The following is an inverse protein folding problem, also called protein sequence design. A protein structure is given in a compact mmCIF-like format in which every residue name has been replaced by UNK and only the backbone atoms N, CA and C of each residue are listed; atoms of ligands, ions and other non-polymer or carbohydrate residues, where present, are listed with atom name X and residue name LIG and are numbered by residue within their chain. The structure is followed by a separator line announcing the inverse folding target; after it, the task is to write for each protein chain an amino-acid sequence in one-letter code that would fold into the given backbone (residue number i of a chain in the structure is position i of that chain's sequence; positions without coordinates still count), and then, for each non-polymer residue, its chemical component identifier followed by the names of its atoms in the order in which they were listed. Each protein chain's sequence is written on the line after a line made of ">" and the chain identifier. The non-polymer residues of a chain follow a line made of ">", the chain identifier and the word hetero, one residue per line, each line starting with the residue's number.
data_IF_631829569546
#
_entry.id   IF_631829569546
#
_cell.length_a   1.000
_cell.length_b   1.000
_cell.length_c   1.000
_cell.angle_alpha   90.00
_cell.angle_beta   90.00
_cell.angle_gamma   90.00
#
_symmetry.space_group_name_H-M   'P 1'
#
loop_
_entity.id
_entity.type
_entity.pdbx_description
1 polymer ?
#
# COMPACT_ATOMS: atom_id res chain seq x y z
N UNK A 1 17.51 16.76 11.36
CA UNK A 1 16.52 16.23 10.17
C UNK A 1 15.25 15.96 11.24
N UNK A 2 14.12 16.90 11.50
CA UNK A 2 13.03 16.16 11.16
C UNK A 2 12.05 15.63 10.42
N UNK A 3 12.15 14.78 9.85
CA UNK A 3 11.09 13.81 8.98
C UNK A 3 10.23 13.60 10.09
N UNK A 4 8.93 14.22 10.97
CA UNK A 4 8.11 13.89 11.09
C UNK A 4 6.92 13.62 11.14
N UNK A 5 6.32 14.38 10.35
CA UNK A 5 4.76 14.61 9.81
C UNK A 5 4.43 13.57 8.19
N UNK A 6 4.92 13.60 7.65
CA UNK A 6 4.61 12.67 6.28
C UNK A 6 4.22 11.58 6.61
N UNK A 7 4.91 10.90 7.39
CA UNK A 7 4.98 9.16 7.75
C UNK A 7 3.78 9.31 8.55
N UNK A 8 3.43 9.73 9.61
CA UNK A 8 1.95 9.95 10.17
C UNK A 8 1.26 10.25 9.28
N UNK A 9 0.93 10.99 7.97
CA UNK A 9 -0.06 11.22 7.61
C UNK A 9 -0.72 10.49 6.60
N UNK A 10 0.83 9.52 5.94
CA UNK A 10 0.55 8.12 5.38
C UNK A 10 -0.15 7.25 6.34
N UNK A 11 0.19 7.35 7.53
CA UNK A 11 -0.52 6.05 8.09
C UNK A 11 -2.00 6.29 8.29
N UNK A 12 -1.93 7.69 8.97
CA UNK A 12 -3.60 8.32 8.98
C UNK A 12 -4.17 7.98 7.53
N UNK A 13 -3.35 8.51 6.51
CA UNK A 13 -4.51 8.34 5.19
C UNK A 13 -4.97 7.05 5.02
N UNK A 14 -4.04 5.75 5.24
CA UNK A 14 -4.25 4.50 5.12
C UNK A 14 -5.05 4.31 5.98
N UNK A 15 -5.34 4.40 7.26
CA UNK A 15 -6.72 4.30 7.74
C UNK A 15 -7.90 5.07 7.69
N UNK A 16 -7.82 6.12 7.24
CA UNK A 16 -8.76 7.00 6.98
C UNK A 16 -9.65 6.59 5.45
N UNK A 17 -9.06 5.79 5.04
CA UNK A 17 -9.64 4.97 3.20
C UNK A 17 -8.99 6.09 2.59
N UNK A 18 -8.12 7.06 2.69
CA UNK A 18 -7.91 7.98 1.63
C UNK A 18 -7.39 6.97 0.52
N UNK A 19 -7.66 7.95 -0.77
CA UNK A 19 -7.77 7.31 -2.19
C UNK A 19 -6.56 6.98 -2.23
N UNK A 20 -5.99 5.23 -2.65
CA UNK A 20 -4.12 5.07 -3.09
C UNK A 20 -3.38 6.20 -3.86
N UNK A 21 -3.93 6.86 -4.71
CA UNK A 21 -3.60 7.66 -6.30
C UNK A 21 -2.86 8.72 -5.42
N UNK A 22 -3.80 9.28 -4.02
CA UNK A 22 -3.82 10.95 -3.61
C UNK A 22 -2.43 10.33 -2.05
N UNK A 23 -3.27 8.97 -1.97
CA UNK A 23 -1.40 8.27 -0.49
C UNK A 23 -0.03 8.31 -1.58
N UNK A 24 -0.18 8.01 -2.58
CA UNK A 24 0.91 7.97 -3.46
C UNK A 24 2.02 9.02 -4.16
N UNK A 25 0.97 10.13 -4.04
CA UNK A 25 1.10 11.45 -4.64
C UNK A 25 1.95 11.87 -3.74
N UNK A 26 1.57 12.30 -2.69
CA UNK A 26 2.37 12.85 -0.98
C UNK A 26 3.37 11.64 -0.85
N UNK A 27 3.52 10.38 -1.06
CA UNK A 27 4.65 9.82 -0.81
C UNK A 27 5.70 10.11 -2.16
N UNK A 28 5.44 10.50 -3.28
CA UNK A 28 6.27 10.45 -4.23
C UNK A 28 6.97 11.88 -3.81
N UNK A 29 5.80 13.02 -3.71
CA UNK A 29 6.38 14.50 -3.24
C UNK A 29 5.65 14.55 -1.60
N UNK A 30 6.87 14.37 -0.62
CA UNK A 30 6.45 14.45 0.62
C UNK A 30 6.38 15.72 1.05
N UNK A 31 6.94 17.34 0.44
CA UNK A 31 6.94 18.61 0.73
C UNK A 31 5.54 18.92 0.13
N UNK A 32 4.69 18.29 -0.48
CA UNK A 32 3.42 18.81 -0.82
C UNK A 32 2.52 18.91 0.25
N UNK A 33 2.57 18.54 1.05
CA UNK A 33 1.68 17.92 2.46
C UNK A 33 1.58 19.11 3.33
N UNK A 34 2.30 19.82 3.13
CA UNK A 34 1.93 21.02 4.02
C UNK A 34 2.83 22.70 3.43
N UNK A 35 2.91 22.12 1.99
CA UNK A 35 3.78 23.06 0.78
C UNK A 35 2.85 24.83 1.14
N UNK A 36 3.80 25.85 1.36
CA UNK A 36 2.91 27.31 0.99
C UNK A 36 3.95 27.90 -0.14
N UNK A 37 2.89 27.93 -1.23
CA UNK A 37 3.39 28.38 -2.73
C UNK A 37 3.64 30.18 -2.28
N UNK A 38 4.27 30.92 -2.48
CA UNK A 38 4.01 32.75 -2.85
C UNK A 38 3.10 33.00 -3.49
N UNK A 39 2.42 33.74 -3.44
CA UNK A 39 1.21 34.13 -4.02
C UNK A 39 0.10 33.10 -4.25
N UNK A 40 0.07 31.83 -4.07
CA UNK A 40 -0.93 31.13 -4.14
C UNK A 40 -1.43 29.88 -2.61
N UNK A 41 -2.10 29.15 -2.92
CA UNK A 41 -3.30 28.48 -1.77
C UNK A 41 -2.33 27.76 -0.94
N UNK A 42 -2.18 27.61 0.31
CA UNK A 42 -1.73 26.31 1.17
C UNK A 42 -2.23 25.32 0.89
N UNK A 43 -1.47 24.03 0.66
CA UNK A 43 -1.81 22.97 1.19
C UNK A 43 -1.55 22.20 2.20
N UNK A 44 -2.61 21.48 2.79
CA UNK A 44 -2.66 20.86 4.18
C UNK A 44 -3.20 19.60 3.93
N UNK A 45 -2.83 18.61 4.85
CA UNK A 45 -3.57 17.61 5.06
C UNK A 45 -4.52 17.02 4.36
N UNK A 46 -5.73 18.45 5.36
CA UNK A 46 -6.91 18.36 4.82
C UNK A 46 -7.49 18.18 3.47
N UNK A 47 -6.54 19.17 2.62
CA UNK A 47 -6.74 19.43 1.39
C UNK A 47 -6.75 17.94 0.64
N UNK A 48 -5.86 17.02 1.11
CA UNK A 48 -5.48 16.35 0.57
C UNK A 48 -6.87 15.09 0.12
N UNK A 49 -7.32 15.14 1.62
CA UNK A 49 -8.52 14.42 1.76
C UNK A 49 -9.92 14.84 1.47
N UNK A 50 -9.88 16.36 1.13
CA UNK A 50 -10.45 16.48 -0.16
C UNK A 50 -10.70 16.33 -1.70
N UNK A 51 -9.24 16.32 -2.12
CA UNK A 51 -8.71 15.80 -3.15
C UNK A 51 -9.06 13.95 -3.53
N UNK A 52 -8.84 13.56 -2.21
CA UNK A 52 -9.30 12.28 -2.08
C UNK A 52 -10.64 11.86 -2.56
N UNK A 53 -11.81 12.45 -2.36
CA UNK A 53 -13.06 12.46 -2.17
C UNK A 53 -13.47 12.68 -3.26
N UNK A 54 -12.48 13.87 -4.01
CA UNK A 54 -13.06 13.99 -5.55
C UNK A 54 -12.66 13.40 -6.35
N UNK A 55 -11.58 12.90 -6.46
CA UNK A 55 -10.65 12.13 -7.06
C UNK A 55 -11.68 10.59 -7.68
N UNK A 56 -12.08 10.08 -5.93
CA UNK A 56 -13.06 8.87 -5.94
C UNK A 56 -14.03 9.20 -7.13
N UNK A 57 -15.14 10.35 -6.94
CA UNK A 57 -15.84 10.68 -8.04
C UNK A 57 -15.39 10.73 -9.33
N UNK A 58 -14.44 11.30 -9.76
CA UNK A 58 -14.28 11.61 -10.93
C UNK A 58 -13.71 10.45 -11.45
N UNK A 59 -12.69 9.79 -10.72
CA UNK A 59 -12.29 8.28 -11.85
C UNK A 59 -13.71 7.30 -11.78
N UNK A 60 -14.92 7.44 -11.07
CA UNK A 60 -16.07 6.44 -11.49
C UNK A 60 -17.29 7.63 -12.36
N UNK A 61 -16.60 8.70 -13.54
CA UNK A 61 -17.54 9.44 -13.37
C UNK A 61 -16.84 10.08 -14.65
N UNK A 62 -15.96 9.70 -15.56
CA UNK A 62 -15.35 10.41 -16.67
C UNK A 62 -15.69 10.64 -17.35
N UNK A 63 -17.16 10.04 -18.28
CA UNK A 63 -17.80 10.68 -19.01
C UNK A 63 -18.91 11.42 -19.00
N UNK A 64 -18.74 11.89 -17.36
CA UNK A 64 -19.76 13.44 -16.82
C UNK A 64 -19.42 14.46 -16.66
N UNK A 65 -18.26 14.69 -16.25
CA UNK A 65 -17.24 15.46 -15.62
C UNK A 65 -16.21 15.66 -16.54
N UNK A 66 -16.04 17.09 -17.04
CA UNK A 66 -15.00 17.56 -17.74
C UNK A 66 -13.60 18.03 -16.98
N UNK A 67 -12.71 17.01 -17.73
CA UNK A 67 -11.42 17.22 -17.13
C UNK A 67 -11.16 19.00 -16.41
N UNK A 68 -11.25 19.46 -17.17
CA UNK A 68 -11.45 21.25 -16.68
C UNK A 68 -12.04 21.49 -15.67
N UNK A 69 -13.00 20.78 -14.93
CA UNK A 69 -13.77 20.68 -13.73
C UNK A 69 -12.87 20.38 -12.61
N UNK A 70 -12.71 19.11 -12.69
CA UNK A 70 -11.42 18.58 -11.97
C UNK A 70 -9.92 18.91 -11.88
N UNK A 71 -9.88 19.44 -12.65
CA UNK A 71 -8.70 20.55 -12.24
C UNK A 71 -8.89 21.69 -11.43
N UNK A 72 -9.65 22.19 -12.20
CA UNK A 72 -9.93 23.47 -11.02
C UNK A 72 -10.46 23.48 -9.56
N UNK A 73 -11.19 22.69 -9.28
CA UNK A 73 -11.81 22.05 -8.30
C UNK A 73 -10.25 21.24 -7.07
N UNK A 74 -9.69 20.69 -7.64
CA UNK A 74 -8.03 20.21 -7.18
C UNK A 74 -7.32 22.24 -7.07
N UNK A 75 -7.02 22.57 -7.91
CA UNK A 75 -6.86 23.67 -7.80
C UNK A 75 -6.70 24.93 -6.67
N UNK A 76 -8.16 24.62 -6.26
CA UNK A 76 -9.16 24.96 -5.46
C UNK A 76 -8.39 24.51 -3.75
N UNK A 77 -7.91 23.65 -3.82
CA UNK A 77 -7.86 22.81 -2.65
C UNK A 77 -6.01 22.74 -2.24
N UNK A 78 -5.39 23.23 -3.42
CA UNK A 78 -3.78 22.99 -2.98
C UNK A 78 -2.75 23.88 -3.51
N UNK A 79 -3.87 24.83 -4.39
CA UNK A 79 -3.06 25.60 -5.77
C UNK A 79 -2.66 25.23 -7.25
N UNK A 80 -2.24 26.18 -8.07
CA UNK A 80 -2.13 26.07 -9.09
C UNK A 80 -0.84 24.88 -9.54
N UNK A 81 0.06 25.01 -8.62
CA UNK A 81 1.35 24.24 -9.01
C UNK A 81 0.69 22.67 -8.57
N UNK A 82 0.25 22.84 -7.52
CA UNK A 82 0.24 20.98 -6.79
C UNK A 82 -1.18 20.46 -7.80
N UNK A 83 -1.82 21.56 -8.03
CA UNK A 83 -2.92 20.79 -8.92
C UNK A 83 -2.04 20.30 -9.98
N UNK A 84 -1.30 21.16 -10.99
CA UNK A 84 -1.02 20.78 -12.14
C UNK A 84 -0.16 19.32 -12.24
N UNK A 85 0.65 19.32 -11.09
CA UNK A 85 1.33 17.94 -10.55
C UNK A 85 0.51 16.81 -10.32
N UNK A 86 -0.50 16.79 -9.93
CA UNK A 86 -1.57 16.16 -9.22
C UNK A 86 -2.13 15.33 -10.51
N UNK A 87 -2.86 16.77 -11.49
CA UNK A 87 -3.39 15.91 -12.58
C UNK A 87 -2.55 14.96 -13.38
N UNK A 88 -0.91 15.46 -13.61
CA UNK A 88 -0.38 15.13 -14.30
C UNK A 88 0.19 13.42 -14.01
N UNK A 89 0.37 13.29 -12.51
CA UNK A 89 0.64 12.46 -11.88
C UNK A 89 -1.04 11.19 -12.13
N UNK A 90 -1.70 11.87 -11.88
CA UNK A 90 -3.34 10.97 -11.67
C UNK A 90 -3.52 10.51 -13.42
N UNK A 91 -3.17 11.51 -14.15
CA UNK A 91 -3.14 11.03 -16.18
C UNK A 91 -1.62 10.14 -16.74
N UNK A 92 -1.28 10.27 -15.85
CA UNK A 92 0.05 9.46 -16.49
C UNK A 92 -0.31 7.96 -15.88
N UNK A 93 0.54 7.22 -17.14
CA UNK A 93 -0.35 5.28 -17.01
C UNK A 93 0.50 4.58 -15.61
N UNK A 94 0.28 4.88 -14.74
CA UNK A 94 0.84 4.15 -13.55
C UNK A 94 0.07 2.98 -13.40
N UNK A 95 1.29 1.83 -13.38
CA UNK A 95 0.37 0.66 -12.68
C UNK A 95 -0.38 0.76 -11.51
N UNK A 96 -1.80 0.38 -11.58
CA UNK A 96 -1.91 0.39 -9.99
C UNK A 96 -1.11 -0.21 -8.94
N UNK A 97 -1.49 -0.24 -7.80
CA UNK A 97 -0.88 -0.82 -6.54
C UNK A 97 -0.97 -2.52 -6.54
N UNK A 98 -0.33 -3.07 -6.02
CA UNK A 98 -0.60 -4.65 -6.27
C UNK A 98 -1.63 -4.97 -5.16
N UNK A 99 -2.72 -5.43 -5.53
CA UNK A 99 -3.58 -5.64 -4.66
C UNK A 99 -3.93 -7.11 -3.85
N UNK A 100 -4.50 -7.22 -3.06
CA UNK A 100 -4.76 -8.74 -2.15
C UNK A 100 -5.03 -9.87 -3.46
N UNK A 101 -6.23 -9.52 -4.17
CA UNK A 101 -6.02 -10.59 -5.44
C UNK A 101 -5.06 -10.65 -6.15
N UNK A 102 -4.32 -9.73 -6.56
CA UNK A 102 -2.98 -10.15 -7.18
C UNK A 102 -2.18 -10.69 -6.30
N UNK A 103 -2.04 -11.11 -5.34
CA UNK A 103 -0.99 -11.65 -4.47
C UNK A 103 -1.44 -13.33 -4.17
N UNK A 104 -2.70 -13.50 -3.73
CA UNK A 104 -3.53 -14.19 -3.02
C UNK A 104 -5.12 -15.02 -3.76
N UNK A 105 -5.22 -14.49 -4.89
CA UNK A 105 -5.99 -14.97 -6.06
C UNK A 105 -5.98 -15.39 -7.62
N UNK A 106 -4.33 -14.39 -7.77
CA UNK A 106 -3.49 -15.17 -8.86
C UNK A 106 -2.62 -16.53 -8.54
N UNK A 107 -3.22 -17.44 -9.71
CA UNK A 107 -2.40 -18.69 -9.57
C UNK A 107 -3.11 -19.47 -7.91
N UNK A 108 -4.17 -19.14 -7.53
CA UNK A 108 -4.69 -20.28 -6.10
C UNK A 108 -5.69 -21.13 -6.99
N UNK A 109 -4.56 -22.09 -7.29
CA UNK A 109 -5.92 -23.16 -7.22
C UNK A 109 -5.07 -24.29 -8.73
N UNK A 110 -4.39 -23.81 -9.50
CA UNK A 110 -3.80 -24.23 -10.82
C UNK A 110 -2.95 -25.14 -10.61
N UNK A 111 -1.92 -24.48 -9.86
CA UNK A 111 -0.24 -25.37 -9.24
C UNK A 111 -0.35 -25.96 -8.09
N UNK A 112 -1.69 -26.15 -7.37
CA UNK A 112 -1.76 -26.48 -5.77
C UNK A 112 -2.33 -28.04 -6.13
N UNK A 113 -2.07 -28.39 -7.61
CA UNK A 113 -2.15 -30.08 -7.29
C UNK A 113 -1.30 -30.92 -7.15
N UNK A 114 -0.12 -30.57 -6.58
CA UNK A 114 1.23 -31.34 -6.42
C UNK A 114 1.25 -31.76 -5.13
N UNK A 115 0.68 -30.79 -3.92
CA UNK A 115 0.87 -30.81 -2.54
C UNK A 115 1.97 -30.06 -2.73
N UNK A 116 3.03 -29.05 -3.28
CA UNK A 116 3.44 -27.72 -2.82
C UNK A 116 2.69 -26.83 -1.81
N UNK A 117 3.17 -27.23 -0.47
CA UNK A 117 2.77 -25.82 0.51
C UNK A 117 3.72 -24.74 0.92
N UNK A 118 4.37 -24.66 -0.94
CA UNK A 118 5.58 -23.73 -0.77
C UNK A 118 5.34 -21.94 -0.48
N UNK A 119 3.68 -21.71 -0.79
CA UNK A 119 3.37 -20.42 -0.84
C UNK A 119 3.90 -19.40 -2.28
N UNK A 120 4.55 -19.79 -2.91
CA UNK A 120 5.31 -19.69 -4.04
C UNK A 120 3.90 -18.29 -4.73
N UNK A 121 4.96 -17.26 -5.42
CA UNK A 121 4.48 -16.37 -6.35
C UNK A 121 4.73 -16.42 -7.49
N UNK A 122 3.44 -16.32 -8.45
CA UNK A 122 4.01 -15.84 -9.61
C UNK A 122 5.09 -15.54 -10.26
N UNK A 123 6.00 -15.74 -11.45
CA UNK A 123 7.56 -14.87 -11.68
C UNK A 123 6.82 -13.60 -12.15
N UNK A 124 6.47 -13.24 -12.89
CA UNK A 124 5.68 -12.39 -12.98
C UNK A 124 5.25 -10.97 -11.87
N UNK A 125 4.64 -11.79 -10.82
CA UNK A 125 4.28 -10.52 -9.75
C UNK A 125 5.49 -10.42 -8.95
N UNK A 126 6.49 -11.55 -8.81
CA UNK A 126 7.79 -11.79 -8.10
C UNK A 126 8.80 -10.65 -8.77
N UNK A 127 8.82 -10.34 -10.17
CA UNK A 127 9.57 -9.07 -10.78
C UNK A 127 8.47 -8.16 -10.46
N UNK A 128 7.53 -7.67 -10.57
CA UNK A 128 6.68 -6.64 -10.55
C UNK A 128 6.98 -6.31 -9.09
N UNK A 129 7.34 -6.91 -8.07
CA UNK A 129 7.35 -6.48 -6.24
C UNK A 129 8.68 -5.58 -6.59
N UNK A 130 9.94 -6.55 -7.27
CA UNK A 130 11.07 -6.17 -7.17
C UNK A 130 11.38 -4.88 -7.48
N UNK A 131 10.37 -4.61 -8.61
CA UNK A 131 10.49 -3.32 -9.70
C UNK A 131 9.57 -1.49 -9.02
N UNK A 132 8.71 -2.25 -7.73
CA UNK A 132 8.37 -1.25 -7.33
C UNK A 132 9.08 -0.40 -6.29
N UNK A 133 8.80 0.77 -6.49
CA UNK A 133 9.00 1.62 -5.35
C UNK A 133 8.55 1.75 -3.78
N UNK A 134 9.66 1.97 -2.82
CA UNK A 134 9.80 1.61 -1.49
C UNK A 134 8.32 2.08 -0.59
N UNK A 135 7.78 3.31 -1.45
CA UNK A 135 6.19 4.11 -1.32
C UNK A 135 5.32 2.92 -1.27
N UNK A 136 5.56 2.82 -2.92
CA UNK A 136 4.05 1.36 -3.22
C UNK A 136 4.09 0.70 -2.78
N UNK A 137 5.06 -0.09 -2.73
CA UNK A 137 5.42 -1.38 -1.93
C UNK A 137 4.98 -1.05 -0.04
N UNK A 138 4.98 -0.22 0.66
CA UNK A 138 4.46 -0.22 1.85
C UNK A 138 2.90 0.09 1.93
N UNK A 139 2.52 0.90 1.14
CA UNK A 139 0.88 1.27 0.51
C UNK A 139 -0.05 -0.57 0.20
N UNK A 140 0.71 -0.97 -0.45
CA UNK A 140 -0.02 -2.17 -1.19
C UNK A 140 0.44 -3.19 -0.13
N UNK A 141 1.44 -3.16 0.91
CA UNK A 141 1.49 -3.98 1.57
C UNK A 141 0.34 -4.05 3.01
N UNK A 142 0.02 -2.88 3.35
CA UNK A 142 -0.88 -1.89 4.42
C UNK A 142 -2.55 -2.66 3.94
N UNK A 143 -2.25 -2.10 2.47
CA UNK A 143 -3.98 -2.30 1.98
C UNK A 143 -4.22 -4.02 1.83
N UNK A 144 -3.37 -4.84 1.64
CA UNK A 144 -3.19 -6.15 1.41
C UNK A 144 -3.48 -6.54 3.04
N UNK A 145 -2.44 -6.50 3.98
CA UNK A 145 -3.09 -6.56 5.64
C UNK A 145 -3.87 -6.38 5.78
N UNK A 146 -4.63 -5.15 5.82
CA UNK A 146 -6.08 -4.50 6.24
C UNK A 146 -6.86 -6.28 5.76
N UNK A 147 -6.58 -6.43 4.43
CA UNK A 147 -8.05 -7.42 3.90
C UNK A 147 -7.42 -8.55 4.54
N UNK A 148 -6.35 -9.19 4.66
CA UNK A 148 -5.84 -10.46 4.85
C UNK A 148 -6.18 -10.61 6.59
N UNK A 149 -6.15 -9.40 7.44
CA UNK A 149 -6.69 -9.48 8.77
C UNK A 149 -7.87 -10.14 8.84
N UNK A 150 -8.99 -9.56 8.00
CA UNK A 150 -10.20 -9.50 7.79
C UNK A 150 -10.47 -10.63 7.24
N UNK A 151 -9.86 -11.42 6.65
CA UNK A 151 -10.13 -12.81 5.76
C UNK A 151 -9.69 -13.96 7.17
N UNK A 152 -9.04 -13.73 7.78
CA UNK A 152 -8.35 -14.72 8.43
C UNK A 152 -9.36 -14.94 9.88
N UNK A 153 -9.53 -13.78 10.04
CA UNK A 153 -10.73 -13.44 11.20
C UNK A 153 -11.85 -13.85 10.62
N UNK A 154 -12.51 -14.96 9.00
CA UNK A 154 -13.63 -15.47 8.95
C UNK A 154 -13.16 -16.66 9.00
N UNK A 155 -11.94 -17.16 8.57
CA UNK A 155 -11.65 -18.54 8.45
C UNK A 155 -12.00 -19.27 9.39
N UNK A 156 -12.33 -19.26 10.95
CA UNK A 156 -12.30 -19.56 12.36
C UNK A 156 -11.74 -20.72 12.78
N UNK A 157 -11.63 -21.95 11.97
CA UNK A 157 -11.05 -23.35 12.13
C UNK A 157 -10.60 -24.13 11.25
N UNK A 158 -10.08 -23.23 9.59
CA UNK A 158 -9.32 -23.48 8.38
C UNK A 158 -7.74 -23.32 8.80
N UNK A 159 -7.27 -24.34 9.99
CA UNK A 159 -5.67 -24.06 10.22
C UNK A 159 -4.85 -24.09 8.66
N UNK A 160 -5.05 -25.13 7.74
CA UNK A 160 -4.96 -25.22 6.60
C UNK A 160 -4.55 -24.34 5.38
N UNK A 161 -5.99 -23.66 5.44
CA UNK A 161 -5.99 -22.42 4.40
C UNK A 161 -5.12 -21.20 5.29
N UNK A 162 -5.11 -21.12 6.58
CA UNK A 162 -5.10 -20.03 7.12
C UNK A 162 -3.26 -20.11 6.99
N UNK A 163 -2.46 -21.53 7.25
CA UNK A 163 -1.40 -21.95 7.23
C UNK A 163 -0.59 -21.27 5.44
N UNK A 164 -1.59 -21.65 4.94
CA UNK A 164 -1.38 -21.34 3.22
C UNK A 164 -1.23 -20.06 2.91
N UNK A 165 -2.32 -18.96 3.41
CA UNK A 165 -2.31 -17.26 3.57
C UNK A 165 -0.52 -17.09 3.76
N UNK A 166 -0.83 -17.53 5.14
CA UNK A 166 0.63 -16.90 6.40
C UNK A 166 1.85 -16.89 5.52
N UNK A 167 2.16 -18.30 4.57
CA UNK A 167 3.15 -18.82 3.64
C UNK A 167 3.20 -18.01 2.88
N UNK A 168 2.10 -17.61 1.84
CA UNK A 168 2.05 -16.42 0.48
C UNK A 168 2.42 -15.49 0.92
N UNK A 169 2.06 -14.89 2.89
CA UNK A 169 2.47 -13.57 2.64
C UNK A 169 3.79 -13.60 3.02
N UNK A 170 4.28 -14.43 3.45
CA UNK A 170 6.01 -14.47 4.14
C UNK A 170 6.44 -14.71 2.76
N UNK A 171 6.10 -15.21 1.66
CA UNK A 171 7.10 -15.01 0.31
C UNK A 171 6.60 -13.61 -0.38
N UNK A 172 5.55 -13.16 -0.03
CA UNK A 172 5.72 -11.68 -0.75
C UNK A 172 6.33 -10.88 0.08
N UNK A 173 6.56 -10.80 1.30
CA UNK A 173 7.74 -10.18 2.09
C UNK A 173 8.97 -10.08 1.78
N UNK A 174 9.32 -11.40 1.76
CA UNK A 174 10.55 -12.23 1.54
C UNK A 174 11.28 -10.71 -0.09
N UNK A 175 10.26 -10.46 -0.76
CA UNK A 175 10.66 -10.33 -2.04
C UNK A 175 11.22 -8.03 -1.68
N UNK A 176 10.77 -7.73 -0.37
CA UNK A 176 11.06 -6.74 0.07
C UNK A 176 12.37 -5.83 0.28
N UNK A 177 12.29 -4.42 0.00
CA UNK A 177 14.04 -4.13 0.83
C UNK A 177 13.67 -4.75 1.88
N UNK A 178 15.41 -5.05 2.94
CA UNK A 178 14.86 -5.47 3.97
C UNK A 178 14.76 -4.62 5.30
N UNK A 179 14.80 -2.97 5.16
CA UNK A 179 14.38 -2.19 6.22
C UNK A 179 12.90 -2.14 5.82
N UNK A 180 12.59 -1.81 4.82
CA UNK A 180 10.92 -1.92 4.56
C UNK A 180 10.40 -3.38 5.14
N UNK A 181 10.55 -4.43 4.80
CA UNK A 181 10.12 -5.60 5.53
C UNK A 181 10.10 -5.87 6.87
N UNK A 182 11.16 -5.10 7.87
CA UNK A 182 11.12 -5.05 8.88
C UNK A 182 10.16 -3.98 9.50
N UNK A 183 10.05 -3.12 9.08
CA UNK A 183 8.95 -2.08 9.06
C UNK A 183 7.90 -3.00 8.90
N UNK A 184 7.20 -3.27 7.74
CA UNK A 184 6.05 -4.26 7.71
C UNK A 184 5.54 -5.39 8.07
N UNK A 185 7.01 -6.02 9.05
CA UNK A 185 6.81 -7.24 10.16
C UNK A 185 6.49 -6.51 11.59
N UNK A 186 7.31 -5.68 12.18
CA UNK A 186 6.71 -4.78 13.28
C UNK A 186 5.32 -4.51 13.04
N UNK A 187 5.00 -3.43 11.75
CA UNK A 187 3.52 -3.10 11.64
C UNK A 187 2.57 -4.18 12.32
N UNK A 188 2.69 -5.27 11.34
CA UNK A 188 1.77 -6.48 11.89
C UNK A 188 1.77 -6.86 12.88
N UNK A 189 2.96 -7.04 13.85
CA UNK A 189 2.62 -7.40 15.21
C UNK A 189 2.02 -6.37 16.07
N UNK A 190 1.82 -5.24 15.91
CA UNK A 190 1.54 -3.86 16.55
C UNK A 190 -0.44 -3.45 16.28
N UNK A 191 -0.31 -4.00 15.02
CA UNK A 191 -1.39 -3.66 14.34
C UNK A 191 -2.72 -4.92 13.47
N UNK A 192 -1.86 -5.83 13.72
CA UNK A 192 -2.41 -6.80 13.23
C UNK A 192 -2.79 -8.06 13.68
N UNK A 193 -3.39 -8.27 14.60
CA UNK A 193 -3.24 -9.17 15.55
C UNK A 193 -3.63 -10.87 15.10
N UNK A 194 -4.35 -10.53 14.23
CA UNK A 194 -4.84 -12.50 13.57
C UNK A 194 -3.90 -12.53 12.77
N UNK A 195 -3.25 -11.97 12.08
CA UNK A 195 -2.40 -12.21 11.15
C UNK A 195 -1.03 -12.57 12.12
N UNK A 196 -0.23 -11.88 13.06
CA UNK A 196 0.72 -11.76 13.85
C UNK A 196 0.62 -13.43 14.70
N UNK A 197 -0.96 -13.37 15.31
CA UNK A 197 -1.20 -14.96 15.79
C UNK A 197 -0.50 -15.95 15.38
N UNK A 198 -0.84 -15.89 14.08
CA UNK A 198 -0.76 -17.22 13.08
C UNK A 198 0.75 -17.42 12.26
N UNK A 199 1.78 -15.62 11.92
CA UNK A 199 2.38 -15.66 11.37
C UNK A 199 3.93 -15.87 12.25
N UNK A 200 3.40 -15.67 13.84
CA UNK A 200 4.69 -16.32 14.29
C UNK A 200 5.52 -17.96 14.76
N UNK A 201 4.41 -18.87 14.55
CA UNK A 201 4.60 -19.88 14.38
C UNK A 201 4.75 -20.62 12.76
N UNK A 202 4.87 -19.70 12.06
CA UNK A 202 6.02 -19.37 10.60
C UNK A 202 7.03 -19.75 10.69
N UNK A 203 8.58 -20.91 10.54
CA UNK A 203 9.53 -20.80 10.92
C UNK A 203 10.24 -19.52 9.99
N UNK A 204 9.33 -19.55 8.69
CA UNK A 204 9.62 -18.88 8.02
C UNK A 204 9.76 -17.07 8.01
N UNK A 205 8.72 -17.07 8.36
CA UNK A 205 8.31 -15.41 8.82
C UNK A 205 9.41 -14.96 9.69
N UNK A 206 9.87 -16.21 11.16
CA UNK A 206 10.93 -15.68 12.39
C UNK A 206 11.96 -15.77 11.59
N UNK A 207 12.17 -16.27 10.80
CA UNK A 207 13.95 -16.79 10.49
C UNK A 207 14.17 -15.08 10.01
N UNK A 208 13.61 -14.94 8.79
CA UNK A 208 13.12 -13.64 7.72
C UNK A 208 13.79 -12.11 8.95
N UNK A 209 13.16 -12.23 10.28
CA UNK A 209 12.97 -10.73 11.20
C UNK A 209 14.55 -11.36 11.82
N UNK A 210 14.85 -12.25 12.02
CA UNK A 210 16.35 -12.65 12.75
C UNK A 210 17.22 -12.39 11.86
N UNK A 211 17.11 -12.56 10.30
CA UNK A 211 17.90 -12.52 9.20
C UNK A 211 18.43 -10.96 9.07
N UNK A 212 17.10 -10.40 8.84
CA UNK A 212 17.13 -9.11 8.65
C UNK A 212 17.75 -8.45 9.83
N UNK A 213 17.65 -8.59 11.20
CA UNK A 213 18.34 -7.71 12.27
C UNK A 213 19.81 -7.94 11.76
N UNK A 214 20.54 -9.01 11.77
CA UNK A 214 21.73 -9.33 12.00
C UNK A 214 22.20 -8.78 10.47
N UNK A 215 21.89 -8.51 9.55
CA UNK A 215 21.86 -7.81 8.43
C UNK A 215 21.79 -6.49 8.54
N UNK A 216 21.41 -5.88 9.43
CA UNK A 216 21.76 -4.55 9.65
C UNK A 216 22.60 -4.20 11.25
N UNK A 217 23.03 -5.06 12.11
CA UNK A 217 23.80 -4.67 13.20
C UNK A 217 25.18 -4.89 12.62
#
# INVERSE_FOLDING_TARGET
>A
NMEPDHKQWINWAISAGIEPKVIEFISTFPEYLHKINEDDLRATPRSYERISKIYSIYKNSKDTFSPAIFHNVVKGNVGRVIAQEFINFVEKDHKPLISYEDVFKSGFGENFKDGSMDGSLPQALAERIKEESHTRLYLSARNILQTLEMEIGKLAEDASSIKSLISRLVSFLKLYPVDLMIAIMKDIRNNYPAIYKEAIENEAFVDSYFDAYSSIS
#
